data_IF_915635319259
#
_entry.id   IF_915635319259
#
_cell.length_a   1.000
_cell.length_b   1.000
_cell.length_c   1.000
_cell.angle_alpha   90.00
_cell.angle_beta   90.00
_cell.angle_gamma   90.00
#
_symmetry.space_group_name_H-M   'P 1'
#
loop_
_entity.id
_entity.type
_entity.pdbx_description
1 polymer ?
#
# COMPACT_ATOMS: atom_id res chain seq x y z
N UNK A 1 -22.95 3.78 -11.36
CA UNK A 1 -22.55 3.11 -10.17
C UNK A 1 -20.92 2.93 -10.50
N UNK A 2 -20.62 4.02 -9.24
CA UNK A 2 -18.89 3.92 -9.18
C UNK A 2 -18.42 2.58 -8.93
N UNK A 3 -17.41 2.38 -9.95
CA UNK A 3 -16.39 1.71 -10.08
C UNK A 3 -15.32 2.06 -9.44
N UNK A 4 -15.91 1.55 -8.00
CA UNK A 4 -14.71 1.40 -6.58
C UNK A 4 -13.73 0.36 -6.92
N UNK A 5 -12.67 0.42 -7.74
CA UNK A 5 -11.71 -0.34 -8.06
C UNK A 5 -10.92 -0.98 -6.27
N UNK A 6 -11.41 -1.98 -6.05
CA UNK A 6 -10.58 -2.60 -4.80
C UNK A 6 -9.62 -3.52 -5.01
N UNK A 7 -8.79 -2.81 -4.16
CA UNK A 7 -7.06 -4.01 -4.45
C UNK A 7 -7.40 -5.04 -3.23
N UNK A 8 -6.99 -6.01 -3.13
CA UNK A 8 -6.70 -7.35 -2.32
C UNK A 8 -5.14 -7.74 -1.63
N UNK A 9 -5.12 -6.75 -0.55
CA UNK A 9 -4.00 -7.36 0.28
C UNK A 9 -3.89 -8.32 1.32
N UNK A 10 -2.82 -8.60 2.29
CA UNK A 10 -2.42 -9.56 2.72
C UNK A 10 -2.05 -8.62 4.41
N UNK A 11 -3.25 -8.88 5.12
CA UNK A 11 -2.61 -8.33 6.79
C UNK A 11 -0.85 -8.54 7.14
N UNK A 12 -0.39 -7.70 7.45
CA UNK A 12 1.37 -8.15 8.08
C UNK A 12 1.43 -8.29 9.08
N UNK A 13 0.37 -8.80 10.23
CA UNK A 13 0.50 -9.29 11.56
C UNK A 13 0.12 -10.55 10.91
N UNK A 14 1.53 -11.52 11.42
CA UNK A 14 1.44 -13.00 11.36
C UNK A 14 0.86 -13.91 12.04
N UNK A 15 -0.43 -13.05 13.06
CA UNK A 15 -1.31 -14.14 13.68
C UNK A 15 -1.87 -13.87 13.32
N UNK A 16 -2.39 -12.79 12.23
CA UNK A 16 -4.25 -12.51 11.74
C UNK A 16 -3.86 -13.40 9.91
N UNK A 17 -2.60 -13.16 9.44
CA UNK A 17 -2.55 -12.98 7.93
C UNK A 17 -3.70 -12.75 7.17
N UNK A 18 -4.69 -12.29 7.30
CA UNK A 18 -6.29 -12.31 6.43
C UNK A 18 -6.20 -11.29 4.93
N UNK A 19 -6.66 -11.94 4.22
CA UNK A 19 -6.83 -10.70 2.94
C UNK A 19 -7.96 -9.60 3.24
N UNK A 20 -7.38 -8.75 2.94
CA UNK A 20 -8.35 -7.75 3.19
C UNK A 20 -9.06 -6.94 1.72
N UNK A 21 -10.01 -6.87 1.47
CA UNK A 21 -10.35 -5.92 0.24
C UNK A 21 -10.75 -4.54 1.01
N UNK A 22 -9.66 -3.58 0.08
CA UNK A 22 -9.53 -2.08 0.33
C UNK A 22 -10.26 -1.39 -0.87
N UNK A 23 -10.49 -0.36 -0.75
CA UNK A 23 -10.48 0.38 -1.77
C UNK A 23 -9.40 1.16 -1.99
N UNK A 24 -9.25 1.38 -3.55
CA UNK A 24 -8.16 2.16 -4.14
C UNK A 24 -7.35 3.62 -3.53
N UNK A 25 -8.71 4.49 -3.22
CA UNK A 25 -8.39 5.32 -2.65
C UNK A 25 -8.07 5.42 -1.15
N UNK A 26 -7.95 4.37 -0.43
CA UNK A 26 -7.64 4.16 0.76
C UNK A 26 -5.55 4.03 0.38
N UNK A 27 -5.48 3.53 -0.80
CA UNK A 27 -3.57 3.22 -0.97
C UNK A 27 -2.65 4.66 -0.66
N UNK A 28 -1.50 4.27 0.13
CA UNK A 28 -0.80 5.32 0.53
C UNK A 28 -1.77 5.96 1.99
N UNK A 29 -2.38 5.26 2.42
CA UNK A 29 -3.11 5.90 4.04
C UNK A 29 -2.86 4.52 5.17
N UNK A 30 -3.52 4.65 6.12
CA UNK A 30 -3.39 3.83 7.34
C UNK A 30 -4.57 3.03 7.80
N UNK A 31 -4.89 2.23 7.35
CA UNK A 31 -6.48 1.62 7.56
C UNK A 31 -6.04 0.42 8.12
N UNK A 32 -7.40 0.14 9.50
CA UNK A 32 -7.54 -0.42 10.32
C UNK A 32 -8.17 -2.15 9.91
N UNK A 33 -7.53 -3.33 9.92
CA UNK A 33 -7.38 -4.21 9.65
C UNK A 33 -8.77 -4.77 10.09
N UNK A 34 -9.90 -5.10 9.31
CA UNK A 34 -10.91 -5.39 9.62
C UNK A 34 -11.22 -6.92 10.87
N UNK A 35 -10.08 -7.13 10.86
CA UNK A 35 -9.93 -9.34 11.46
C UNK A 35 -9.57 -8.87 13.00
N UNK A 36 -8.26 -7.99 12.81
CA UNK A 36 -7.38 -8.01 14.20
C UNK A 36 -7.37 -6.68 14.58
N UNK A 37 -7.65 -5.84 13.89
CA UNK A 37 -7.55 -4.13 14.42
C UNK A 37 -6.25 -3.23 14.41
N UNK A 38 -5.11 -4.35 13.50
CA UNK A 38 -4.26 -3.82 13.29
C UNK A 38 -3.76 -2.65 12.56
N UNK A 39 -3.30 -1.54 12.84
CA UNK A 39 -3.16 -0.36 11.97
C UNK A 39 -1.89 -1.16 10.93
N UNK A 40 -2.18 -0.65 9.18
CA UNK A 40 -1.37 -1.50 8.05
C UNK A 40 -1.56 -0.30 7.33
N UNK A 41 -0.13 0.34 7.28
CA UNK A 41 -0.15 0.99 5.74
C UNK A 41 -0.57 0.60 4.68
N UNK A 42 -1.08 1.17 3.78
CA UNK A 42 -0.97 0.73 2.29
C UNK A 42 0.14 1.21 1.50
N UNK A 43 0.50 0.63 0.68
CA UNK A 43 1.61 1.11 -0.46
C UNK A 43 0.66 1.74 -1.34
N UNK A 44 0.99 2.79 -1.41
CA UNK A 44 0.78 4.23 -2.25
C UNK A 44 1.00 3.66 -3.85
N UNK A 45 0.02 4.04 -4.78
CA UNK A 45 0.42 3.25 -6.28
C UNK A 45 1.37 4.18 -7.05
N UNK A 46 1.62 5.26 -6.33
CA UNK A 46 3.08 5.96 -7.06
C UNK A 46 4.40 5.18 -6.92
N UNK A 47 5.22 4.89 -7.85
CA UNK A 47 6.46 4.65 -7.34
C UNK A 47 7.15 5.33 -6.72
N UNK A 48 7.87 5.02 -5.68
CA UNK A 48 8.63 6.39 -4.69
C UNK A 48 9.47 6.94 -6.08
N UNK A 49 9.83 8.31 -5.66
CA UNK A 49 10.67 8.98 -6.51
C UNK A 49 11.70 8.39 -6.14
N UNK A 50 12.21 7.64 -7.77
CA UNK A 50 13.14 6.58 -7.60
C UNK A 50 14.55 8.14 -7.43
N UNK A 51 15.48 8.19 -6.75
CA UNK A 51 16.52 8.93 -6.48
C UNK A 51 17.43 8.69 -7.60
N UNK A 52 17.06 9.02 -8.68
CA UNK A 52 18.36 8.91 -9.98
C UNK A 52 19.65 9.69 -9.60
N UNK A 53 20.05 9.94 -8.73
CA UNK A 53 21.59 9.91 -8.77
C UNK A 53 22.18 9.41 -9.42
N UNK A 54 21.86 10.21 -11.08
CA UNK A 54 22.91 9.82 -12.30
C UNK A 54 24.63 10.87 -11.96
N UNK A 55 25.14 10.50 -11.17
CA UNK A 55 26.37 10.75 -10.71
C UNK A 55 27.01 10.53 -12.54
N UNK A 56 26.92 11.46 -13.13
CA UNK A 56 27.38 11.69 -14.55
C UNK A 56 28.84 12.46 -14.40
N UNK A 57 29.56 12.02 -14.22
CA UNK A 57 31.13 12.61 -13.87
C UNK A 57 31.82 12.72 -15.29
N UNK A 58 31.39 13.49 -15.62
CA UNK A 58 32.43 14.36 -17.27
C UNK A 58 33.66 14.39 -17.22
N UNK A 59 34.27 14.24 -17.94
CA UNK A 59 35.72 14.14 -18.59
C UNK A 59 36.93 14.13 -17.43
#
# INVERSE_FOLDING_TARGET
>A
MSDQRMVRIMCPNLTCRKVLSIPEVARGKTVRCKACGTNIRIPSNKPAPTNQNNDQGKQ
#
